data_IF_250734003618
#
_entry.id   IF_250734003618
#
_cell.length_a   1.000
_cell.length_b   1.000
_cell.length_c   1.000
_cell.angle_alpha   90.00
_cell.angle_beta   90.00
_cell.angle_gamma   90.00
#
_symmetry.space_group_name_H-M   'P 1'
#
loop_
_entity.id
_entity.type
_entity.pdbx_description
1 polymer ?
#
# COMPACT_ATOMS: atom_id res chain seq x y z
N UNK A 1 4.20 -10.35 1.60
CA UNK A 1 3.23 -10.65 0.99
C UNK A 1 2.18 -9.60 1.32
N UNK A 2 1.26 -8.76 1.30
CA UNK A 2 0.89 -7.98 1.71
C UNK A 2 -1.30 -8.37 1.25
N UNK A 3 -2.15 -8.23 2.32
CA UNK A 3 -3.60 -8.62 2.17
C UNK A 3 -4.08 -7.13 2.26
N UNK A 4 -5.91 -6.78 2.32
CA UNK A 4 -6.77 -6.56 3.25
C UNK A 4 -6.31 -6.25 4.28
N UNK A 5 -6.80 -5.22 4.89
CA UNK A 5 -6.67 -5.06 6.25
C UNK A 5 -4.92 -4.78 7.18
N UNK A 6 -4.11 -5.21 5.88
CA UNK A 6 -2.14 -5.18 6.61
C UNK A 6 -2.14 -3.53 6.46
N UNK A 7 -1.32 -3.07 7.55
CA UNK A 7 -0.79 -1.75 7.91
C UNK A 7 0.30 -1.75 7.01
N UNK A 8 0.67 -0.46 6.46
CA UNK A 8 1.79 -0.36 5.65
C UNK A 8 2.75 1.29 5.45
N UNK A 9 3.92 0.94 6.23
CA UNK A 9 4.53 2.52 6.10
C UNK A 9 4.45 2.84 4.39
N UNK A 10 4.62 4.40 4.64
CA UNK A 10 4.83 5.34 3.46
C UNK A 10 6.49 5.65 3.05
N UNK A 11 6.87 4.88 1.90
CA UNK A 11 7.97 5.13 1.05
C UNK A 11 8.29 6.23 0.38
N UNK A 12 7.40 7.43 0.24
CA UNK A 12 7.39 8.50 -0.29
C UNK A 12 7.52 10.07 0.57
N UNK A 13 7.62 10.98 -0.30
CA UNK A 13 7.41 12.66 0.39
C UNK A 13 5.94 12.83 0.62
N UNK A 14 4.63 12.18 -0.22
CA UNK A 14 3.49 12.82 -0.44
C UNK A 14 2.49 13.43 0.42
N UNK A 15 3.25 13.44 1.92
CA UNK A 15 2.15 12.98 3.46
C UNK A 15 1.88 12.10 3.91
N UNK A 16 1.63 11.23 3.57
CA UNK A 16 1.02 10.14 4.06
C UNK A 16 1.96 9.35 5.11
N UNK A 17 1.87 8.98 6.39
CA UNK A 17 2.85 8.15 7.22
C UNK A 17 2.40 6.70 6.74
N UNK A 18 0.84 6.33 7.26
CA UNK A 18 0.72 4.76 7.49
C UNK A 18 -0.52 4.80 6.99
N UNK A 19 -0.39 3.80 5.89
CA UNK A 19 -1.37 3.04 4.40
C UNK A 19 -1.95 2.05 5.31
N UNK A 20 -3.36 1.80 5.56
CA UNK A 20 -4.08 0.64 5.54
C UNK A 20 -4.44 -0.40 4.22
N UNK A 21 -4.26 -1.57 3.82
CA UNK A 21 -4.52 -1.76 2.46
C UNK A 21 -6.17 -2.37 2.27
N UNK A 22 -6.97 -2.09 1.54
CA UNK A 22 -8.61 -2.48 1.36
C UNK A 22 -8.57 -3.25 0.56
N UNK A 23 -8.19 -3.41 -0.10
CA UNK A 23 -8.10 -4.28 -1.82
C UNK A 23 -6.38 -4.04 -2.61
N UNK A 24 -6.68 -5.74 -3.12
CA UNK A 24 -5.33 -6.06 -4.05
C UNK A 24 -6.60 -5.78 -5.54
N UNK A 25 -5.25 -4.74 -6.37
CA UNK A 25 -5.46 -4.68 -8.01
C UNK A 25 -5.37 -5.83 -8.88
N UNK A 26 -6.23 -6.67 -9.16
CA UNK A 26 -5.26 -7.70 -10.04
C UNK A 26 -6.36 -8.47 -10.93
N UNK A 27 -5.70 -9.44 -11.94
CA UNK A 27 -6.89 -9.96 -12.80
C UNK A 27 -7.76 -11.27 -12.37
N UNK A 28 -7.53 -11.56 -11.21
CA UNK A 28 -8.24 -13.11 -10.44
C UNK A 28 -8.25 -13.02 -9.13
N UNK A 29 -9.58 -12.10 -8.82
CA UNK A 29 -9.07 -11.83 -7.27
C UNK A 29 -8.07 -12.49 -6.44
N UNK A 30 -6.99 -12.03 -6.46
CA UNK A 30 -5.82 -12.15 -5.76
C UNK A 30 -6.04 -11.60 -4.49
N UNK A 31 -5.87 -12.68 -3.49
CA UNK A 31 -5.53 -12.45 -2.14
C UNK A 31 -4.48 -11.48 -1.51
N UNK A 32 -3.71 -11.48 -2.38
CA UNK A 32 -2.07 -11.10 -2.00
C UNK A 32 -1.51 -10.36 -3.18
N UNK A 33 -0.93 -9.60 -2.61
CA UNK A 33 -0.19 -8.15 -3.22
C UNK A 33 1.22 -8.51 -3.39
N UNK A 34 2.13 -8.85 -4.27
CA UNK A 34 3.44 -8.60 -4.02
C UNK A 34 3.84 -7.19 -4.82
N UNK A 35 5.84 -7.01 -4.53
CA UNK A 35 6.14 -6.44 -5.05
C UNK A 35 5.95 -5.57 -6.49
N UNK A 36 5.89 -4.50 -6.89
CA UNK A 36 5.59 -3.94 -7.75
C UNK A 36 3.66 -4.04 -8.13
N UNK A 37 3.08 -4.94 -7.04
CA UNK A 37 1.51 -4.71 -7.51
C UNK A 37 0.54 -3.20 -7.03
N UNK A 38 -0.25 -3.17 -7.49
CA UNK A 38 -1.22 -1.84 -7.38
C UNK A 38 -2.00 -2.40 -5.79
N UNK A 39 -2.57 -1.61 -5.17
CA UNK A 39 -3.34 -1.99 -4.17
C UNK A 39 -4.11 -0.37 -3.98
N UNK A 40 -5.40 -0.64 -3.79
CA UNK A 40 -6.44 0.12 -2.63
C UNK A 40 -5.97 0.77 -1.60
N UNK A 41 -5.67 1.73 -0.78
CA UNK A 41 -5.45 1.74 0.42
C UNK A 41 -6.06 3.08 0.90
N UNK A 42 -6.42 3.30 2.28
CA UNK A 42 -6.81 4.11 2.98
C UNK A 42 -5.73 4.46 3.95
N UNK A 43 -5.51 6.12 4.03
CA UNK A 43 -4.39 6.66 4.76
C UNK A 43 -5.06 6.62 6.32
N UNK A 44 -4.14 5.93 7.21
CA UNK A 44 -4.30 5.95 8.48
C UNK A 44 -3.80 7.15 9.06
N UNK A 45 -2.50 7.71 9.06
CA UNK A 45 -1.99 9.12 9.38
C UNK A 45 -1.22 9.61 8.49
N UNK A 46 -1.78 11.01 8.28
CA UNK A 46 -1.29 12.19 7.40
C UNK A 46 -0.92 13.10 7.85
N UNK A 47 0.47 13.59 7.73
CA UNK A 47 1.49 14.81 7.79
C UNK A 47 0.51 16.04 7.84
N UNK A 48 0.33 17.15 9.08
CA UNK A 48 0.08 18.26 8.76
C UNK A 48 0.33 19.30 7.97
N UNK A 49 -0.49 19.74 7.28
CA UNK A 49 0.03 20.89 5.93
C UNK A 49 -0.27 20.40 5.02
N UNK A 50 -0.51 19.18 4.76
CA UNK A 50 -0.50 18.35 3.46
C UNK A 50 -1.53 18.48 2.83
N UNK A 51 -1.53 18.31 1.33
CA UNK A 51 -3.42 17.92 0.81
C UNK A 51 -3.80 16.69 1.18
N UNK A 52 -3.28 15.92 1.51
CA UNK A 52 -4.14 14.28 1.79
C UNK A 52 -4.34 14.53 3.30
N UNK A 53 -5.87 13.58 3.34
CA UNK A 53 -6.47 13.78 4.45
C UNK A 53 -6.52 12.15 5.46
N UNK A 54 -6.51 12.29 6.53
CA UNK A 54 -6.83 11.08 6.90
C UNK A 54 -8.55 10.25 6.73
N UNK A 55 -8.18 9.48 6.47
CA UNK A 55 -9.28 8.51 5.81
C UNK A 55 -9.70 8.81 4.38
N UNK A 56 -8.98 9.73 4.07
CA UNK A 56 -8.66 9.46 1.96
C UNK A 56 -8.38 7.87 1.52
N UNK A 57 -9.04 7.79 0.02
CA UNK A 57 -8.87 6.71 0.04
C UNK A 57 -7.92 6.67 -1.60
N UNK A 58 -6.71 6.13 -1.56
CA UNK A 58 -5.94 6.13 -2.50
C UNK A 58 -5.65 5.12 -3.35
N UNK A 59 -5.08 5.09 -3.90
CA UNK A 59 -3.81 3.73 -5.20
C UNK A 59 -2.58 3.74 -4.73
N UNK A 60 -1.95 3.18 -4.61
CA UNK A 60 -0.50 2.60 -3.81
C UNK A 60 -0.07 1.68 -4.51
N UNK A 61 1.18 1.89 -5.07
CA UNK A 61 2.65 0.56 -5.63
C UNK A 61 3.36 -0.05 -4.49
N UNK A 62 2.99 -1.19 -4.08
CA UNK A 62 4.33 -2.00 -3.35
C UNK A 62 5.62 -1.96 -3.90
N UNK A 63 6.32 -1.53 -2.79
CA UNK A 63 8.01 -1.31 -3.13
C UNK A 63 8.76 -2.12 -2.37
N UNK A 64 8.29 -2.41 -1.11
CA UNK A 64 8.83 -3.68 -0.74
C UNK A 64 7.88 -4.11 0.50
N UNK A 65 8.49 -5.56 0.67
CA UNK A 65 7.49 -6.58 1.67
C UNK A 65 8.67 -6.86 2.81
N UNK A 66 8.13 -7.25 3.85
CA UNK A 66 9.15 -8.16 4.89
C UNK A 66 9.24 -9.92 4.17
N UNK A 67 8.47 -10.24 3.76
CA UNK A 67 8.60 -11.79 2.80
C UNK A 67 9.47 -11.80 1.53
N UNK A 68 10.80 -12.65 1.37
CA UNK A 68 11.49 -13.00 0.33
C UNK A 68 10.96 -12.83 -0.99
N UNK A 69 11.43 -11.74 -1.56
CA UNK A 69 11.05 -11.62 -3.29
C UNK A 69 12.17 -12.36 -3.93
N UNK A 70 11.50 -13.73 -4.60
CA UNK A 70 12.29 -14.63 -5.69
C UNK A 70 12.76 -13.92 -6.73
N UNK A 71 14.05 -13.63 -7.08
CA UNK A 71 14.29 -12.88 -8.74
C UNK A 71 14.40 -14.13 -9.50
N UNK A 72 14.32 -13.71 -10.68
CA UNK A 72 14.04 -14.61 -11.77
C UNK A 72 15.70 -14.98 -12.66
N UNK A 73 16.43 -15.07 -11.38
CA UNK A 73 17.91 -15.72 -12.07
C UNK A 73 17.89 -17.22 -11.84
#
# INVERSE_FOLDING_TARGET
MIQPQTHLNVADNSGARELMCIRVIGASNSRYAHIGDVIVAVIKEAVPNTPLERSEVIRAVIVCTATFFKTSK
#
